data_IF_609215110032
#
_entry.id   IF_609215110032
#
_cell.length_a   1.000
_cell.length_b   1.000
_cell.length_c   1.000
_cell.angle_alpha   90.00
_cell.angle_beta   90.00
_cell.angle_gamma   90.00
#
_symmetry.space_group_name_H-M   'P 1'
#
loop_
_entity.id
_entity.type
_entity.pdbx_description
1 polymer ?
#
# COMPACT_ATOMS: atom_id res chain seq x y z
N UNK A 1 -65.69 -21.41 -26.33
CA UNK A 1 -64.78 -21.78 -25.33
C UNK A 1 -63.19 -20.61 -25.59
N UNK A 2 -63.15 -20.45 -24.03
CA UNK A 2 -63.12 -19.12 -24.24
C UNK A 2 -61.36 -18.79 -23.74
N UNK A 3 -60.20 -17.67 -23.97
CA UNK A 3 -58.75 -17.52 -23.35
C UNK A 3 -57.70 -19.14 -23.31
N UNK A 4 -56.64 -18.69 -23.52
CA UNK A 4 -55.90 -17.81 -23.97
C UNK A 4 -54.12 -18.55 -23.69
N UNK A 5 -52.76 -17.94 -24.39
CA UNK A 5 -52.86 -16.72 -24.22
C UNK A 5 -51.49 -16.53 -25.01
N UNK A 6 -50.95 -15.55 -25.77
CA UNK A 6 -49.34 -15.22 -25.85
C UNK A 6 -48.45 -15.32 -24.93
N UNK A 7 -47.31 -16.44 -25.21
CA UNK A 7 -46.13 -16.02 -24.78
C UNK A 7 -45.28 -14.77 -25.47
N UNK A 8 -44.51 -14.07 -23.98
CA UNK A 8 -43.91 -13.15 -24.67
C UNK A 8 -42.23 -13.65 -24.19
N UNK A 9 -41.39 -13.53 -25.28
CA UNK A 9 -40.10 -13.82 -24.96
C UNK A 9 -39.62 -12.07 -24.19
N UNK A 10 -38.97 -11.52 -23.38
CA UNK A 10 -38.32 -10.96 -23.09
C UNK A 10 -36.90 -11.02 -22.72
N UNK A 11 -36.23 -10.49 -24.01
CA UNK A 11 -34.95 -10.79 -24.01
C UNK A 11 -34.10 -9.64 -22.73
N UNK A 12 -33.79 -10.38 -21.66
CA UNK A 12 -32.84 -9.61 -20.68
C UNK A 12 -31.59 -9.30 -21.08
N UNK A 13 -31.27 -8.10 -22.13
CA UNK A 13 -29.97 -8.12 -22.16
C UNK A 13 -29.21 -7.50 -21.06
N UNK A 14 -28.33 -8.57 -20.10
CA UNK A 14 -27.52 -7.71 -18.87
C UNK A 14 -26.86 -7.21 -19.76
N UNK A 15 -26.56 -5.90 -18.80
CA UNK A 15 -25.70 -5.24 -18.54
C UNK A 15 -24.28 -5.73 -17.72
N UNK A 16 -23.31 -6.29 -18.07
CA UNK A 16 -22.11 -6.64 -17.63
C UNK A 16 -21.79 -5.51 -17.89
N UNK A 17 -21.30 -4.92 -15.99
CA UNK A 17 -21.12 -4.09 -15.22
C UNK A 17 -19.70 -4.84 -15.29
N UNK A 18 -18.43 -4.43 -16.11
CA UNK A 18 -17.08 -4.52 -16.29
C UNK A 18 -17.34 -3.94 -14.68
N UNK A 19 -16.83 -4.73 -13.55
CA UNK A 19 -15.92 -5.16 -12.77
C UNK A 19 -14.60 -4.27 -12.26
N UNK A 20 -14.68 -2.90 -11.97
CA UNK A 20 -13.42 -2.77 -12.73
C UNK A 20 -12.23 -3.18 -11.42
N UNK A 21 -11.90 -4.22 -11.75
CA UNK A 21 -10.68 -4.52 -11.25
C UNK A 21 -9.77 -4.05 -11.11
N UNK A 22 -9.78 -3.66 -9.52
CA UNK A 22 -8.25 -3.60 -9.21
C UNK A 22 -7.31 -4.22 -9.20
N UNK A 23 -6.60 -3.79 -10.03
CA UNK A 23 -5.35 -5.12 -10.30
C UNK A 23 -4.49 -4.97 -8.78
N UNK A 24 -4.74 -5.81 -8.22
CA UNK A 24 -3.77 -6.06 -7.28
C UNK A 24 -2.64 -5.27 -7.62
N UNK A 25 -1.37 -4.70 -6.94
CA UNK A 25 -0.38 -4.23 -7.44
C UNK A 25 0.26 -5.54 -7.05
N UNK A 26 0.36 -6.80 -7.58
CA UNK A 26 1.38 -7.43 -7.96
C UNK A 26 2.52 -7.03 -7.95
N UNK A 27 3.55 -7.19 -7.12
CA UNK A 27 4.68 -6.53 -7.27
C UNK A 27 5.94 -8.06 -6.92
N UNK A 28 6.54 -8.28 -8.32
CA UNK A 28 6.95 -9.45 -8.16
C UNK A 28 8.63 -9.31 -7.70
N UNK A 29 8.81 -8.05 -7.61
CA UNK A 29 10.14 -8.00 -6.66
C UNK A 29 10.39 -7.82 -5.71
N UNK A 30 8.87 -7.91 -5.01
CA UNK A 30 9.22 -7.59 -3.42
C UNK A 30 8.50 -5.84 -3.04
N UNK A 31 8.15 -5.44 -1.71
CA UNK A 31 8.10 -4.28 -1.42
C UNK A 31 9.57 -4.02 -0.37
N UNK A 32 10.19 -2.60 -0.79
CA UNK A 32 10.85 -1.95 -0.33
C UNK A 32 10.51 -0.39 0.14
N UNK A 33 11.59 -0.13 0.94
CA UNK A 33 11.58 0.88 1.93
C UNK A 33 11.80 2.10 1.27
N UNK A 34 11.55 3.47 1.69
CA UNK A 34 12.11 4.94 0.61
C UNK A 34 13.24 5.01 1.71
N UNK A 35 13.42 6.12 1.81
CA UNK A 35 15.12 6.55 2.45
C UNK A 35 14.63 6.87 4.08
N UNK A 36 13.16 6.86 4.70
CA UNK A 36 12.68 7.00 5.20
C UNK A 36 11.25 6.04 5.73
N UNK A 37 10.96 5.16 6.63
CA UNK A 37 10.00 5.05 7.44
C UNK A 37 9.46 5.55 8.35
N UNK A 38 8.07 6.28 8.15
CA UNK A 38 7.18 7.43 9.13
C UNK A 38 5.71 6.58 9.31
N UNK A 39 5.07 6.49 10.69
CA UNK A 39 4.35 6.01 10.90
C UNK A 39 4.06 6.40 12.54
N UNK A 40 2.49 6.14 12.61
CA UNK A 40 1.80 6.93 13.62
C UNK A 40 1.24 5.27 14.22
N UNK A 41 1.48 5.70 15.82
CA UNK A 41 0.93 4.71 17.05
C UNK A 41 -0.19 5.18 17.86
N UNK A 42 -1.00 3.94 18.14
CA UNK A 42 -2.46 3.65 19.11
C UNK A 42 -2.33 4.89 19.91
N UNK A 43 -0.82 5.24 20.66
CA UNK A 43 -1.00 5.76 21.78
C UNK A 43 -0.69 7.04 21.63
N UNK A 44 -0.61 7.60 20.31
CA UNK A 44 -0.77 8.98 19.61
C UNK A 44 0.93 9.51 19.29
N UNK A 45 1.76 8.76 19.51
CA UNK A 45 2.81 8.96 19.36
C UNK A 45 3.23 8.96 17.43
N UNK A 46 4.39 9.47 16.88
CA UNK A 46 4.59 9.76 15.37
C UNK A 46 5.89 9.01 15.73
N UNK A 47 6.51 8.29 14.75
CA UNK A 47 8.20 7.85 14.86
C UNK A 47 8.19 8.15 13.08
N UNK A 48 9.45 8.55 13.20
CA UNK A 48 10.10 8.22 11.78
C UNK A 48 12.18 7.52 12.06
N UNK A 49 12.14 6.86 11.39
CA UNK A 49 13.16 6.05 11.44
C UNK A 49 13.61 6.07 9.77
N UNK A 50 15.56 6.02 9.91
CA UNK A 50 15.85 5.80 8.79
C UNK A 50 15.79 4.65 8.24
N UNK A 51 16.11 4.03 6.87
CA UNK A 51 15.57 3.41 5.66
C UNK A 51 16.57 3.24 4.48
N UNK A 52 16.92 1.93 4.11
CA UNK A 52 17.31 1.94 2.81
C UNK A 52 16.68 0.47 2.04
N UNK A 53 16.14 0.02 1.14
CA UNK A 53 16.00 -1.23 0.60
C UNK A 53 15.08 -1.84 1.51
N UNK A 54 15.61 -2.95 1.99
CA UNK A 54 14.61 -3.43 3.05
C UNK A 54 15.66 -3.48 4.37
N UNK A 55 16.22 -2.86 4.64
CA UNK A 55 17.10 -2.22 5.92
C UNK A 55 16.49 -1.24 6.46
N UNK A 56 16.21 -1.22 7.96
CA UNK A 56 16.17 -0.13 8.77
C UNK A 56 17.38 0.13 9.67
N UNK A 57 17.80 0.70 9.65
CA UNK A 57 19.73 1.47 10.41
C UNK A 57 19.77 2.99 9.77
N UNK A 58 20.33 3.38 11.40
CA UNK A 58 20.30 4.77 11.78
C UNK A 58 19.52 5.52 12.22
N UNK A 59 19.43 6.52 11.86
CA UNK A 59 18.68 7.74 13.12
C UNK A 59 17.34 7.51 13.26
N UNK A 60 16.51 7.07 14.52
CA UNK A 60 15.20 7.63 15.22
C UNK A 60 14.78 8.60 15.25
N UNK A 61 13.74 9.10 15.57
CA UNK A 61 12.83 10.21 16.17
C UNK A 61 11.88 9.92 16.88
N UNK A 62 11.14 9.99 17.56
CA UNK A 62 10.07 9.62 18.24
C UNK A 62 9.46 11.11 19.13
N UNK A 63 8.17 11.68 18.24
CA UNK A 63 7.26 12.84 18.66
C UNK A 63 6.02 12.50 19.65
N UNK A 64 5.94 13.31 20.74
CA UNK A 64 5.21 12.83 21.56
C UNK A 64 3.58 13.40 21.22
N UNK A 65 2.51 12.62 21.82
CA UNK A 65 1.23 13.50 21.18
C UNK A 65 1.25 14.76 21.43
N UNK A 66 1.94 15.23 22.86
CA UNK A 66 1.39 16.44 24.27
C UNK A 66 2.56 17.12 23.53
N UNK A 67 3.32 17.38 22.23
CA UNK A 67 4.56 18.27 22.18
C UNK A 67 5.51 18.20 22.91
N UNK A 68 5.85 17.30 23.94
CA UNK A 68 6.50 17.29 25.15
C UNK A 68 8.15 17.04 24.05
N UNK A 69 9.32 16.75 25.14
CA UNK A 69 10.46 16.50 24.14
C UNK A 69 10.47 15.38 23.58
N UNK A 70 11.13 15.33 22.29
CA UNK A 70 11.44 14.40 21.32
C UNK A 70 12.58 13.79 21.78
N UNK A 71 12.18 12.23 21.40
CA UNK A 71 12.94 11.30 21.83
C UNK A 71 14.01 10.85 20.48
N UNK A 72 14.86 10.40 20.67
CA UNK A 72 16.00 10.52 19.62
C UNK A 72 16.68 9.01 20.37
N UNK A 73 17.12 8.41 19.12
CA UNK A 73 18.05 6.94 19.46
C UNK A 73 18.67 6.23 17.76
N UNK A 74 18.81 5.24 17.92
CA UNK A 74 19.00 4.39 16.73
C UNK A 74 18.15 3.51 16.52
N UNK A 75 17.73 3.05 14.96
CA UNK A 75 16.98 2.08 14.69
C UNK A 75 17.95 1.01 14.20
N UNK A 76 17.53 -0.48 14.46
CA UNK A 76 17.92 -1.51 13.18
C UNK A 76 17.30 -2.40 13.56
N UNK A 77 17.42 -3.30 11.93
CA UNK A 77 16.42 -4.55 11.74
C UNK A 77 16.20 -4.41 10.23
N UNK A 78 15.21 -4.88 9.67
CA UNK A 78 14.31 -4.86 8.24
C UNK A 78 13.13 -4.95 8.15
N UNK A 79 13.15 -5.60 6.81
CA UNK A 79 11.80 -6.58 6.40
C UNK A 79 12.28 -8.16 5.31
N UNK A 80 11.59 -8.76 5.52
CA UNK A 80 11.86 -9.77 4.53
C UNK A 80 10.74 -9.46 2.77
N UNK A 81 10.14 -8.78 2.94
CA UNK A 81 9.36 -7.83 1.87
C UNK A 81 7.89 -8.34 1.94
N UNK A 82 7.42 -9.50 3.18
CA UNK A 82 5.76 -9.88 3.61
C UNK A 82 5.94 -8.68 5.09
N UNK A 83 6.81 -9.72 5.52
CA UNK A 83 6.93 -8.71 7.00
C UNK A 83 8.06 -7.98 7.63
N UNK A 84 7.66 -7.15 8.57
CA UNK A 84 8.94 -5.89 9.24
C UNK A 84 9.06 -6.28 10.26
N UNK A 85 10.22 -6.21 10.96
CA UNK A 85 10.91 -6.27 12.56
C UNK A 85 12.09 -5.48 12.52
N UNK A 86 11.82 -4.39 13.59
CA UNK A 86 13.28 -3.52 13.84
C UNK A 86 12.89 -3.53 15.61
N UNK A 87 14.06 -2.96 16.32
CA UNK A 87 14.50 -2.66 17.29
C UNK A 87 14.64 -0.79 17.38
N UNK A 88 14.44 -0.17 17.92
CA UNK A 88 15.06 1.42 18.45
C UNK A 88 15.74 1.60 20.25
N UNK A 89 17.18 1.68 19.77
CA UNK A 89 17.79 1.88 20.87
C UNK A 89 17.74 3.57 21.06
N UNK A 90 16.83 3.62 22.28
CA UNK A 90 16.88 5.42 22.57
C UNK A 90 17.86 5.80 23.47
N UNK A 91 17.77 7.05 23.47
CA UNK A 91 19.14 7.79 23.78
C UNK A 91 18.53 7.99 25.68
N UNK A 92 17.69 7.81 25.71
CA UNK A 92 17.02 7.53 27.28
C UNK A 92 17.64 6.33 28.16
N UNK A 93 17.84 5.05 27.21
CA UNK A 93 18.53 3.88 28.17
C UNK A 93 17.49 2.80 27.77
N UNK A 94 16.51 2.90 26.93
CA UNK A 94 15.38 1.96 27.09
C UNK A 94 15.22 2.13 25.82
N UNK A 95 14.67 0.25 24.39
CA UNK A 95 14.89 0.15 23.83
C UNK A 95 13.20 -0.50 23.45
N UNK A 96 12.78 0.14 22.34
CA UNK A 96 11.17 -0.81 21.71
C UNK A 96 11.71 -1.50 20.40
N UNK A 97 10.69 -2.48 20.72
CA UNK A 97 10.94 -3.45 19.27
C UNK A 97 9.48 -3.10 18.44
N UNK A 98 9.30 -3.64 17.18
CA UNK A 98 8.29 -3.35 16.50
C UNK A 98 8.66 -4.39 15.43
N UNK A 99 7.14 -5.04 15.57
CA UNK A 99 6.87 -5.78 14.51
C UNK A 99 5.59 -5.39 13.72
N UNK A 100 5.31 -5.88 12.41
CA UNK A 100 4.61 -5.22 10.78
C UNK A 100 4.50 -6.58 10.24
N UNK A 101 3.52 -6.47 9.84
CA UNK A 101 3.09 -6.87 7.90
C UNK A 101 2.78 -5.88 7.18
N UNK A 102 3.59 -6.49 5.35
CA UNK A 102 3.56 -5.60 4.70
C UNK A 102 2.16 -6.09 3.84
N UNK A 103 1.14 -5.32 3.71
CA UNK A 103 -0.11 -5.35 3.08
C UNK A 103 0.06 -5.46 1.50
N UNK A 104 0.34 -6.75 1.09
CA UNK A 104 0.52 -7.45 -0.27
C UNK A 104 0.53 -6.30 -1.64
N UNK A 105 -0.99 -6.25 -1.60
CA UNK A 105 -1.69 -5.58 -2.63
C UNK A 105 -1.23 -3.68 -2.57
N UNK A 106 -0.98 -3.15 -1.60
CA UNK A 106 -0.85 -1.59 -1.26
C UNK A 106 0.34 -1.49 -1.14
N UNK A 107 1.02 -2.32 -0.39
CA UNK A 107 2.45 -2.06 0.19
C UNK A 107 2.46 -1.04 1.25
N UNK A 108 0.95 -1.16 2.07
CA UNK A 108 0.77 -0.35 3.52
C UNK A 108 1.33 -1.25 4.57
N UNK A 109 2.04 -0.77 5.63
CA UNK A 109 2.68 -1.67 6.71
C UNK A 109 1.47 -1.06 8.10
N UNK A 110 1.07 -2.11 8.88
CA UNK A 110 0.43 -2.10 9.77
C UNK A 110 1.12 -2.81 11.01
N UNK A 111 1.56 -3.10 12.68
CA UNK A 111 2.27 -4.15 13.53
C UNK A 111 1.64 -3.34 14.77
N UNK A 112 2.62 -4.12 15.48
CA UNK A 112 2.05 -4.28 16.68
C UNK A 112 3.58 -4.39 17.26
N UNK A 113 3.70 -3.63 18.78
CA UNK A 113 4.80 -3.50 19.92
C UNK A 113 4.88 -4.76 20.65
N UNK A 114 5.75 -5.27 21.47
CA UNK A 114 5.12 -5.70 22.65
C UNK A 114 4.68 -5.54 24.03
N UNK A 115 3.94 -4.35 24.14
CA UNK A 115 3.15 -3.77 24.65
C UNK A 115 1.78 -3.74 24.19
N UNK A 116 1.63 -3.73 23.50
CA UNK A 116 0.04 -4.14 22.50
C UNK A 116 -0.50 -2.83 21.78
N UNK A 117 1.00 -1.53 21.68
CA UNK A 117 0.65 -1.02 20.82
C UNK A 117 0.70 -0.78 19.52
N UNK A 118 -0.15 -0.72 18.82
CA UNK A 118 -0.51 -0.99 17.25
C UNK A 118 -0.08 0.49 16.72
N UNK A 119 0.32 -0.11 15.66
CA UNK A 119 1.24 1.36 14.47
C UNK A 119 0.88 0.76 13.21
N UNK A 120 0.93 1.75 12.45
CA UNK A 120 0.69 2.24 11.03
C UNK A 120 1.77 2.89 10.09
N UNK A 121 2.32 1.96 8.98
CA UNK A 121 2.76 3.42 8.27
C UNK A 121 2.28 4.78 7.62
N UNK A 122 2.58 5.62 7.19
CA UNK A 122 2.03 7.20 7.44
C UNK A 122 2.83 6.82 5.41
N UNK A 123 3.29 6.00 4.58
CA UNK A 123 3.23 6.09 3.68
C UNK A 123 3.54 4.45 3.31
N UNK A 124 3.18 4.39 2.23
CA UNK A 124 3.21 2.74 1.43
C UNK A 124 5.01 2.51 0.93
N UNK A 125 5.74 1.11 1.07
CA UNK A 125 6.38 0.86 0.47
C UNK A 125 6.48 1.03 -0.71
N UNK A 126 7.77 0.83 -2.04
CA UNK A 126 8.14 0.96 -2.97
C UNK A 126 7.80 -0.83 -3.44
N UNK A 127 7.13 -0.64 -4.77
CA UNK A 127 7.46 -1.43 -5.08
C UNK A 127 8.42 -1.67 -6.36
N UNK A 128 9.43 -2.92 -5.98
CA UNK A 128 10.62 -3.14 -6.95
C UNK A 128 10.33 -4.13 -7.99
N UNK A 129 10.30 -3.37 -9.32
CA UNK A 129 10.18 -4.67 -10.10
C UNK A 129 9.07 -3.91 -10.93
N UNK A 130 8.29 -3.68 -10.41
CA UNK A 130 6.57 -3.33 -10.81
C UNK A 130 7.23 -2.38 -12.31
N UNK A 131 6.55 -2.63 -13.64
CA UNK A 131 6.32 -1.73 -14.90
C UNK A 131 5.42 -0.76 -13.97
N UNK A 132 5.64 0.54 -13.91
CA UNK A 132 5.05 1.85 -13.92
C UNK A 132 3.71 1.77 -14.91
N UNK A 133 2.57 1.18 -14.57
CA UNK A 133 1.86 1.36 -15.54
C UNK A 133 1.66 2.83 -16.22
N UNK A 134 2.14 2.84 -17.14
CA UNK A 134 2.19 3.86 -18.03
C UNK A 134 0.67 4.12 -18.73
N UNK A 135 -0.16 5.46 -17.92
CA UNK A 135 -1.22 5.62 -18.67
C UNK A 135 -1.35 5.15 -20.19
N UNK A 136 -2.09 4.58 -20.95
CA UNK A 136 -1.69 4.56 -22.15
C UNK A 136 -2.43 5.12 -22.51
N UNK A 137 -1.89 6.21 -23.68
CA UNK A 137 -2.26 7.44 -24.14
C UNK A 137 -3.47 6.91 -25.07
N UNK A 138 -4.24 7.90 -24.69
CA UNK A 138 -6.02 7.33 -25.03
C UNK A 138 -6.21 6.69 -26.69
N UNK A 139 -7.01 6.29 -26.64
CA UNK A 139 -6.83 5.38 -27.73
C UNK A 139 -7.22 6.65 -29.02
N UNK A 140 -6.84 7.20 -30.09
CA UNK A 140 -6.94 7.62 -30.98
C UNK A 140 -6.35 6.95 -32.25
N UNK A 141 -7.57 5.96 -32.40
CA UNK A 141 -7.50 5.09 -33.45
C UNK A 141 -8.48 4.58 -34.14
N UNK A 142 -9.54 5.66 -34.37
CA UNK A 142 -11.12 4.79 -35.39
C UNK A 142 -10.31 5.35 -36.58
N UNK A 143 -10.56 4.56 -37.03
CA UNK A 143 -9.82 4.42 -38.63
C UNK A 143 -10.29 5.48 -39.71
N UNK A 144 -9.24 6.17 -40.55
CA UNK A 144 -9.93 6.40 -41.72
C UNK A 144 -10.86 6.27 -42.85
N UNK A 145 -11.98 6.99 -42.67
CA UNK A 145 -13.40 6.50 -43.42
C UNK A 145 -12.74 6.49 -44.98
N UNK A 146 -13.04 5.35 -46.24
CA UNK A 146 -12.61 5.38 -47.12
C UNK A 146 -13.18 6.37 -47.89
N UNK A 147 -12.79 7.26 -49.02
CA UNK A 147 -12.93 7.58 -50.11
C UNK A 147 -13.17 6.64 -51.52
N UNK A 148 -13.64 7.60 -52.41
CA UNK A 148 -14.45 6.44 -53.28
C UNK A 148 -13.67 6.17 -54.16
N UNK A 149 -14.73 4.75 -55.56
CA UNK A 149 -14.66 4.78 -57.04
C UNK A 149 -16.45 5.01 -57.00
N UNK A 150 -16.38 5.67 -58.41
CA UNK A 150 -15.24 6.29 -59.51
C UNK A 150 -17.09 6.93 -59.84
#
# INVERSE_FOLDING_TARGET
>A
MSRALLAIPLVAIGLVSSAVGHANAECPGGWEFGPTLRFTQSDGWAVTVATSGRGVGGSAVGIPPNQGPLLRGTAEGGSDGATVAFGIGWDKGFETHYTGVVNQATGAVTGERPDGVTWKSTSNLTCIGGVVATPEAASAGGPPIDAPPA
#
